data_IF_710618185933
#
_entry.id   IF_710618185933
#
_cell.length_a   1.000
_cell.length_b   1.000
_cell.length_c   1.000
_cell.angle_alpha   90.00
_cell.angle_beta   90.00
_cell.angle_gamma   90.00
#
_symmetry.space_group_name_H-M   'P 1'
#
loop_
_entity.id
_entity.type
_entity.pdbx_description
1 polymer ?
#
# COMPACT_ATOMS: atom_id res chain seq x y z
N UNK A 1 -27.94 -0.14 -16.94
CA UNK A 1 -26.98 -1.28 -18.01
C UNK A 1 -25.75 -1.02 -17.27
N UNK A 2 -24.65 -2.33 -16.85
CA UNK A 2 -23.88 -1.46 -16.27
C UNK A 2 -22.41 -1.28 -17.46
N UNK A 3 -21.99 -0.01 -17.12
CA UNK A 3 -21.15 0.64 -18.50
C UNK A 3 -20.14 -0.91 -18.31
N UNK A 4 -19.77 -0.93 -20.14
CA UNK A 4 -18.92 -1.76 -20.87
C UNK A 4 -17.67 -1.38 -19.90
N UNK A 5 -17.48 0.22 -19.46
CA UNK A 5 -16.04 0.40 -19.54
C UNK A 5 -15.65 0.42 -17.61
N UNK A 6 -16.63 0.20 -17.13
CA UNK A 6 -16.54 -0.54 -15.53
C UNK A 6 -15.61 -1.87 -15.54
N UNK A 7 -16.83 -3.06 -16.75
CA UNK A 7 -16.41 -3.90 -16.70
C UNK A 7 -15.03 -4.37 -17.09
N UNK A 8 -14.59 -3.36 -18.18
CA UNK A 8 -13.16 -3.53 -18.61
C UNK A 8 -12.24 -3.14 -17.57
N UNK A 9 -12.25 -2.48 -16.64
CA UNK A 9 -11.81 -1.56 -15.50
C UNK A 9 -11.70 -2.87 -14.72
N UNK A 10 -12.32 -3.25 -14.10
CA UNK A 10 -12.56 -4.42 -13.33
C UNK A 10 -11.26 -5.80 -13.78
N UNK A 11 -11.56 -5.98 -15.14
CA UNK A 11 -10.83 -6.83 -15.91
C UNK A 11 -9.51 -6.42 -15.77
N UNK A 12 -9.26 -5.19 -15.97
CA UNK A 12 -7.11 -4.71 -16.07
C UNK A 12 -6.83 -4.97 -14.55
N UNK A 13 -7.98 -4.43 -13.78
CA UNK A 13 -7.13 -4.59 -12.20
C UNK A 13 -7.17 -6.10 -11.50
N UNK A 14 -7.84 -6.54 -12.32
CA UNK A 14 -7.83 -8.31 -11.35
C UNK A 14 -6.65 -8.61 -12.10
N UNK A 15 -6.67 -8.71 -13.66
CA UNK A 15 -5.31 -9.19 -14.20
C UNK A 15 -3.67 -8.74 -14.15
N UNK A 16 -3.97 -7.02 -13.62
CA UNK A 16 -2.85 -6.17 -13.00
C UNK A 16 -2.58 -6.96 -11.58
N UNK A 17 -3.38 -6.60 -10.45
CA UNK A 17 -2.90 -7.68 -9.41
C UNK A 17 -2.48 -8.80 -9.32
N UNK A 18 -3.13 -9.31 -10.07
CA UNK A 18 -2.48 -11.07 -10.17
C UNK A 18 -0.94 -11.21 -9.48
N UNK A 19 -0.08 -10.43 -9.76
CA UNK A 19 0.88 -10.47 -10.40
C UNK A 19 1.75 -10.35 -8.96
N UNK A 20 1.06 -10.19 -7.80
CA UNK A 20 1.50 -9.06 -6.39
C UNK A 20 0.77 -9.67 -5.69
N UNK A 21 -0.70 -10.05 -5.35
CA UNK A 21 -1.61 -10.29 -4.62
C UNK A 21 -0.67 -11.95 -4.09
N UNK A 22 -0.66 -12.15 -2.40
CA UNK A 22 -0.22 -12.75 -1.54
C UNK A 22 1.43 -12.80 -1.28
N UNK A 23 1.73 -11.60 -2.35
CA UNK A 23 3.44 -11.45 -1.83
C UNK A 23 3.79 -10.07 -0.60
N UNK A 24 4.31 -10.62 0.11
CA UNK A 24 4.42 -9.45 1.48
C UNK A 24 5.26 -8.22 1.32
N UNK A 25 6.28 -7.97 0.15
CA UNK A 25 6.89 -7.18 -0.31
C UNK A 25 5.63 -5.99 -1.18
N UNK A 26 4.85 -6.35 -1.02
CA UNK A 26 3.34 -5.07 -1.98
C UNK A 26 1.81 -5.31 -0.69
N UNK A 27 2.26 -6.04 0.58
CA UNK A 27 1.56 -5.44 1.51
C UNK A 27 0.35 -6.66 1.81
N UNK A 28 0.62 -7.89 0.93
CA UNK A 28 -0.20 -8.74 1.24
C UNK A 28 -1.46 -8.06 0.06
N UNK A 29 -1.58 -7.33 -1.21
CA UNK A 29 -2.16 -6.63 -2.06
C UNK A 29 -3.50 -7.38 -2.31
N UNK A 30 -4.59 -6.39 -2.05
CA UNK A 30 -5.67 -7.29 -2.53
C UNK A 30 -7.04 -5.90 -3.01
N UNK A 31 -7.69 -6.53 -3.59
CA UNK A 31 -8.43 -6.23 -4.60
C UNK A 31 -9.99 -6.04 -3.92
N UNK A 32 -10.53 -5.23 -3.89
CA UNK A 32 -12.14 -5.40 -3.91
C UNK A 32 -13.22 -4.91 -4.57
N UNK A 33 -14.08 -5.27 -4.79
CA UNK A 33 -15.15 -4.56 -5.55
C UNK A 33 -16.03 -4.12 -5.65
N UNK A 34 -17.37 -2.98 -5.43
CA UNK A 34 -18.04 -3.56 -4.95
C UNK A 34 -18.95 -2.45 -6.21
N UNK A 35 -19.93 -3.80 -7.21
CA UNK A 35 -20.98 -2.62 -8.02
C UNK A 35 -22.25 -2.27 -7.19
N UNK A 36 -22.11 -0.82 -6.92
CA UNK A 36 -23.26 -0.18 -7.11
C UNK A 36 -24.38 -1.52 -7.21
N UNK A 37 -25.39 -1.28 -6.40
CA UNK A 37 -26.44 -1.87 -6.86
C UNK A 37 -27.14 -0.81 -7.99
N UNK A 38 -28.31 -1.18 -8.47
CA UNK A 38 -29.60 -0.37 -9.63
C UNK A 38 -29.80 0.99 -8.36
N UNK A 39 -30.39 0.81 -7.55
CA UNK A 39 -30.73 2.26 -6.38
C UNK A 39 -29.74 2.82 -6.15
N UNK A 40 -28.15 2.72 -6.48
CA UNK A 40 -27.12 3.10 -5.42
C UNK A 40 -26.72 4.42 -6.26
N UNK A 41 -27.01 5.47 -5.74
CA UNK A 41 -26.37 6.74 -5.98
C UNK A 41 -24.86 6.72 -5.70
N UNK A 42 -24.13 6.15 -5.24
CA UNK A 42 -23.30 5.67 -5.44
C UNK A 42 -22.79 4.58 -6.41
N UNK A 43 -22.41 5.02 -7.13
CA UNK A 43 -21.36 4.11 -8.70
C UNK A 43 -20.45 3.28 -8.04
N UNK A 44 -20.41 2.04 -9.40
CA UNK A 44 -18.77 1.21 -9.27
C UNK A 44 -17.91 1.83 -8.17
N UNK A 45 -17.71 0.93 -7.60
CA UNK A 45 -15.99 1.21 -6.16
C UNK A 45 -15.52 0.26 -6.32
N UNK A 46 -13.92 0.29 -6.43
CA UNK A 46 -12.75 -0.73 -6.73
C UNK A 46 -12.10 0.03 -5.80
N UNK A 47 -11.74 -0.60 -4.72
CA UNK A 47 -11.02 -0.51 -3.89
C UNK A 47 -9.63 -1.62 -3.49
N UNK A 48 -8.09 -0.89 -3.74
CA UNK A 48 -6.63 -1.56 -3.77
C UNK A 48 -6.21 -1.51 -2.33
N UNK A 49 -6.41 -2.31 -1.60
CA UNK A 49 -5.36 -2.28 -0.24
C UNK A 49 -4.76 -2.93 0.16
N UNK A 50 -3.62 -2.61 0.94
CA UNK A 50 -2.19 -3.38 1.29
C UNK A 50 -1.45 -3.09 2.04
N UNK A 51 -1.14 -3.42 3.41
CA UNK A 51 -0.45 -3.37 4.62
C UNK A 51 1.06 -3.07 4.49
N UNK A 52 1.17 -2.23 5.86
CA UNK A 52 2.24 -1.07 5.63
C UNK A 52 3.17 -2.37 7.16
N UNK A 53 4.50 -2.50 7.16
CA UNK A 53 5.04 -3.02 8.92
C UNK A 53 4.25 -2.44 9.80
N UNK A 54 3.82 -3.47 10.42
CA UNK A 54 3.02 -2.77 11.70
C UNK A 54 2.03 -2.89 11.89
N UNK A 55 0.97 -3.36 10.98
CA UNK A 55 -0.40 -3.40 10.08
C UNK A 55 -1.25 -2.33 10.19
N UNK A 56 -0.55 -1.04 9.33
CA UNK A 56 -1.57 -0.05 9.15
C UNK A 56 -2.18 -0.81 7.69
N UNK A 57 -3.32 -0.12 7.40
CA UNK A 57 -3.53 -0.51 6.24
C UNK A 57 -3.87 0.75 4.83
N UNK A 58 -3.11 0.56 3.62
CA UNK A 58 -3.36 1.71 2.98
C UNK A 58 -4.21 1.32 1.54
N UNK A 59 -5.18 2.36 1.46
CA UNK A 59 -5.85 2.03 0.09
C UNK A 59 -5.87 3.37 -1.10
N UNK A 60 -6.26 2.31 -2.02
CA UNK A 60 -6.59 3.36 -3.05
C UNK A 60 -7.93 2.97 -3.94
N UNK A 61 -9.07 4.17 -3.92
CA UNK A 61 -9.83 3.79 -4.10
C UNK A 61 -10.57 4.31 -5.98
N UNK A 62 -10.96 3.67 -6.34
CA UNK A 62 -11.92 4.06 -7.30
C UNK A 62 -13.59 4.37 -7.42
N UNK A 63 -13.89 5.49 -8.07
CA UNK A 63 -15.30 5.26 -8.17
C UNK A 63 -15.39 5.86 -9.98
N UNK A 64 -16.80 5.26 -10.67
CA UNK A 64 -17.22 5.83 -11.68
C UNK A 64 -18.56 6.33 -11.37
N UNK A 65 -18.47 7.30 -12.09
CA UNK A 65 -19.83 8.27 -11.98
C UNK A 65 -19.85 8.94 -13.11
N UNK A 66 -21.49 9.33 -13.53
CA UNK A 66 -21.44 10.39 -14.39
C UNK A 66 -20.30 9.56 -16.05
N UNK A 67 -20.28 8.60 -16.23
CA UNK A 67 -19.02 8.23 -17.52
C UNK A 67 -17.75 8.65 -17.43
N UNK A 68 -17.36 8.96 -15.82
CA UNK A 68 -15.75 9.10 -15.89
C UNK A 68 -15.48 8.73 -14.52
N UNK A 69 -13.88 8.08 -14.22
CA UNK A 69 -13.29 7.27 -13.45
C UNK A 69 -12.83 8.65 -12.22
N UNK A 70 -13.10 8.61 -10.89
CA UNK A 70 -12.71 8.97 -9.89
C UNK A 70 -11.37 8.36 -9.24
N UNK A 71 -10.75 8.88 -9.12
CA UNK A 71 -9.12 8.11 -8.27
C UNK A 71 -8.96 9.04 -7.01
N UNK A 72 -8.93 8.66 -5.69
CA UNK A 72 -8.66 9.42 -4.75
C UNK A 72 -7.09 8.75 -4.18
N UNK A 73 -6.42 9.39 -4.73
CA UNK A 73 -4.94 9.57 -3.81
C UNK A 73 -4.54 8.91 -2.59
N UNK A 74 -3.47 8.58 -2.11
CA UNK A 74 -3.15 7.92 -0.99
C UNK A 74 -3.67 8.86 0.24
N UNK A 75 -3.33 10.47 0.06
CA UNK A 75 -3.50 11.52 0.81
C UNK A 75 -5.32 11.81 0.83
N UNK A 76 -5.77 11.16 0.82
CA UNK A 76 -7.37 11.86 0.02
C UNK A 76 -7.44 13.17 -0.24
N UNK A 77 -6.59 13.74 -0.66
CA UNK A 77 -6.80 15.35 -0.83
C UNK A 77 -7.14 15.51 -2.25
N UNK A 78 -6.68 15.03 -2.98
CA UNK A 78 -6.40 14.95 -4.33
C UNK A 78 -7.40 14.41 -5.10
N UNK A 79 -8.89 13.82 -5.75
CA UNK A 79 -9.67 13.30 -6.57
C UNK A 79 -9.02 13.88 -8.13
N UNK A 80 -8.36 12.80 -8.47
CA UNK A 80 -7.79 12.33 -10.21
C UNK A 80 -8.50 12.01 -11.30
N UNK A 81 -8.92 12.03 -12.20
CA UNK A 81 -10.15 12.38 -13.08
C UNK A 81 -9.51 11.55 -14.26
N UNK A 82 -10.44 10.15 -14.77
CA UNK A 82 -10.07 9.62 -16.26
C UNK A 82 -11.12 9.28 -17.11
N UNK A 83 -11.34 9.57 -17.72
CA UNK A 83 -11.97 8.82 -19.13
C UNK A 83 -12.15 7.42 -19.59
N UNK A 84 -10.87 6.82 -19.40
CA UNK A 84 -10.96 5.76 -20.15
C UNK A 84 -10.40 4.54 -19.21
N UNK A 85 -10.41 3.24 -18.60
CA UNK A 85 -9.96 2.75 -18.03
C UNK A 85 -8.95 2.04 -18.08
N UNK A 86 -7.78 2.33 -19.11
CA UNK A 86 -6.92 1.69 -18.93
C UNK A 86 -5.68 2.82 -18.56
N UNK A 87 -6.06 4.30 -18.34
CA UNK A 87 -5.46 5.21 -17.73
C UNK A 87 -5.44 4.92 -15.92
N UNK A 88 -7.05 4.69 -15.76
CA UNK A 88 -6.67 4.14 -14.12
C UNK A 88 -6.14 2.77 -13.98
N UNK A 89 -5.63 1.92 -14.95
CA UNK A 89 -5.21 0.56 -14.52
C UNK A 89 -3.91 1.03 -14.53
N UNK A 90 -3.53 1.99 -15.86
CA UNK A 90 -1.66 2.39 -15.57
C UNK A 90 -1.66 3.47 -14.13
N UNK A 91 -2.07 4.18 -13.92
CA UNK A 91 -2.07 5.32 -12.83
C UNK A 91 -1.68 4.10 -11.63
N UNK A 92 -3.21 3.05 -11.35
CA UNK A 92 -3.18 2.24 -10.09
C UNK A 92 -1.82 0.87 -10.19
N UNK A 93 -1.55 0.51 -11.85
CA UNK A 93 0.36 -0.09 -11.57
C UNK A 93 1.01 0.83 -11.12
N UNK A 94 1.28 1.87 -11.80
CA UNK A 94 2.72 2.73 -10.53
C UNK A 94 2.01 2.86 -9.30
N UNK A 95 0.80 2.73 -8.93
CA UNK A 95 1.21 3.18 -7.39
C UNK A 95 1.27 1.77 -6.63
N UNK A 96 0.88 0.71 -7.48
CA UNK A 96 0.91 -0.86 -6.86
C UNK A 96 2.55 -1.17 -6.93
N UNK A 97 3.34 -0.55 -8.01
CA UNK A 97 4.47 -0.88 -8.43
C UNK A 97 5.63 0.33 -7.45
N UNK A 98 5.10 1.06 -6.90
CA UNK A 98 5.55 1.92 -5.70
C UNK A 98 5.62 1.45 -4.12
N UNK A 99 5.01 0.57 -4.02
CA UNK A 99 4.94 0.03 -2.84
C UNK A 99 5.72 -0.10 -1.90
N UNK A 100 6.75 -0.88 -2.33
CA UNK A 100 7.39 -1.60 -1.43
C UNK A 100 8.88 -0.54 -1.41
N UNK A 101 9.14 0.69 -1.78
CA UNK A 101 9.40 1.64 -1.45
C UNK A 101 8.83 2.85 -0.45
N UNK A 102 7.66 2.91 -0.94
CA UNK A 102 6.39 3.13 0.52
C UNK A 102 6.89 2.56 1.91
N UNK A 103 6.78 1.31 1.80
CA UNK A 103 6.86 0.93 2.73
C UNK A 103 8.24 0.60 3.48
N UNK A 104 9.31 0.86 2.77
CA UNK A 104 10.52 0.97 3.21
C UNK A 104 11.08 2.60 3.68
N UNK A 105 10.41 3.37 3.30
CA UNK A 105 10.39 5.23 3.84
C UNK A 105 9.31 4.77 5.09
N UNK A 106 7.64 4.62 4.87
CA UNK A 106 7.64 4.36 6.57
C UNK A 106 8.01 3.70 7.65
N UNK A 107 9.09 2.87 6.92
CA UNK A 107 10.12 1.88 8.13
C UNK A 107 11.34 2.69 8.58
N UNK A 108 11.49 3.52 8.05
CA UNK A 108 13.08 4.69 8.29
C UNK A 108 12.47 5.36 9.28
N UNK A 109 11.23 6.06 8.70
CA UNK A 109 10.69 7.29 9.05
C UNK A 109 10.40 6.94 10.83
N UNK A 110 9.23 5.32 11.34
CA UNK A 110 8.80 4.78 12.44
C UNK A 110 10.38 4.53 13.34
N UNK A 111 11.74 3.85 12.37
CA UNK A 111 12.60 3.53 13.61
C UNK A 111 13.19 5.48 13.62
N UNK A 112 13.22 6.48 12.80
CA UNK A 112 13.47 8.27 13.42
C UNK A 112 12.79 8.17 14.78
N UNK A 113 11.05 7.93 14.46
CA UNK A 113 10.44 8.53 15.15
C UNK A 113 11.07 7.66 16.94
N UNK A 114 11.21 6.28 16.65
CA UNK A 114 11.49 5.59 18.23
C UNK A 114 13.14 6.22 18.76
N UNK A 115 13.72 6.62 17.75
CA UNK A 115 15.47 7.03 18.56
C UNK A 115 14.57 8.38 18.79
N UNK A 116 14.38 9.44 17.81
CA UNK A 116 13.45 10.66 18.65
C UNK A 116 12.98 10.23 20.26
N UNK A 117 12.06 9.55 20.12
CA UNK A 117 11.46 9.07 21.56
C UNK A 117 12.49 8.37 22.80
N UNK A 118 13.77 8.22 22.41
CA UNK A 118 14.93 7.78 23.41
C UNK A 118 15.02 6.09 23.42
N UNK A 119 13.96 5.35 22.22
CA UNK A 119 14.54 3.98 22.60
C UNK A 119 15.88 3.57 22.03
N UNK A 120 16.64 2.72 23.00
CA UNK A 120 17.82 2.63 22.69
C UNK A 120 18.04 1.41 20.80
N UNK A 121 19.02 1.51 20.25
CA UNK A 121 19.06 0.28 19.64
C UNK A 121 18.56 -1.12 19.71
N UNK A 122 19.06 -1.38 21.01
CA UNK A 122 19.03 -3.12 21.07
C UNK A 122 17.39 -2.98 20.80
N UNK A 123 16.12 -2.19 21.47
CA UNK A 123 14.91 -1.91 21.66
C UNK A 123 14.52 -1.94 20.33
N UNK A 124 15.56 -1.23 19.86
CA UNK A 124 14.88 -0.86 17.39
C UNK A 124 14.91 -2.14 17.02
N UNK A 125 16.04 -2.53 17.37
CA UNK A 125 16.65 -4.30 16.86
C UNK A 125 15.06 -5.45 17.19
N UNK A 126 14.77 -5.33 18.61
CA UNK A 126 13.75 -6.72 18.99
C UNK A 126 12.59 -5.90 18.34
N UNK A 127 12.17 -4.59 18.34
CA UNK A 127 10.95 -4.33 17.60
C UNK A 127 10.93 -4.48 15.90
N UNK A 128 11.67 -4.77 15.43
CA UNK A 128 11.90 -4.98 13.80
C UNK A 128 12.00 -5.89 14.01
N UNK A 129 12.48 -7.60 14.58
CA UNK A 129 12.77 -8.83 14.51
C UNK A 129 11.41 -9.43 14.73
N UNK A 130 10.43 -8.63 16.16
CA UNK A 130 9.13 -9.08 15.88
C UNK A 130 8.06 -8.84 14.68
N UNK A 131 8.51 -7.86 14.20
CA UNK A 131 8.06 -6.89 13.00
C UNK A 131 8.10 -8.44 11.93
N UNK A 132 9.28 -8.85 11.87
CA UNK A 132 9.36 -9.63 11.52
C UNK A 132 8.77 -11.17 11.22
N UNK A 133 8.54 -11.45 12.54
CA UNK A 133 8.06 -12.73 12.65
C UNK A 133 6.59 -12.63 13.00
N UNK A 134 6.17 -11.37 12.83
CA UNK A 134 4.50 -11.22 12.94
C UNK A 134 3.83 -11.58 11.06
N UNK A 135 5.22 -12.21 10.48
CA UNK A 135 4.19 -12.64 8.83
C UNK A 135 3.60 -14.14 9.30
N UNK A 136 3.51 -14.84 10.29
CA UNK A 136 2.50 -15.77 10.47
C UNK A 136 1.40 -15.55 11.05
N UNK A 137 0.93 -13.91 11.40
CA UNK A 137 -0.35 -14.20 11.51
C UNK A 137 -0.55 -12.65 11.05
N UNK A 138 0.33 -12.00 10.25
CA UNK A 138 -0.43 -10.78 9.80
C UNK A 138 0.64 -10.49 8.44
N UNK A 139 0.58 -11.48 7.58
CA UNK A 139 1.61 -11.66 6.31
C UNK A 139 1.83 -10.37 6.04
N UNK A 140 0.63 -9.13 5.37
CA UNK A 140 1.29 -7.73 4.87
C UNK A 140 1.88 -6.83 5.93
N UNK A 141 1.12 -6.84 6.94
CA UNK A 141 2.06 -6.32 8.37
C UNK A 141 3.31 -6.77 8.30
N UNK A 142 3.69 -8.24 8.31
CA UNK A 142 5.30 -8.18 8.21
C UNK A 142 6.33 -7.90 7.40
N UNK A 143 7.39 -7.25 8.33
CA UNK A 143 8.78 -7.26 7.04
C UNK A 143 9.02 -8.70 6.59
N UNK A 144 9.38 -8.16 5.04
CA UNK A 144 10.85 -9.08 4.43
C UNK A 144 12.17 -9.31 4.63
N UNK A 145 12.61 -10.20 4.32
CA UNK A 145 14.28 -10.24 4.76
C UNK A 145 15.01 -8.90 4.50
N UNK A 146 14.65 -8.50 3.12
CA UNK A 146 15.07 -7.15 2.93
C UNK A 146 14.91 -6.09 3.28
N UNK A 147 13.41 -6.30 3.85
CA UNK A 147 12.79 -4.95 4.55
C UNK A 147 14.11 -4.58 5.78
N UNK A 148 13.91 -6.06 6.53
CA UNK A 148 14.65 -6.04 8.21
C UNK A 148 16.44 -5.48 7.66
N UNK A 149 16.95 -6.23 6.73
CA UNK A 149 18.19 -5.82 6.30
C UNK A 149 19.14 -4.36 5.86
N UNK A 150 17.91 -3.73 5.48
CA UNK A 150 17.76 -2.36 4.73
C UNK A 150 17.71 -1.41 5.90
N UNK A 151 16.73 -2.00 7.02
CA UNK A 151 16.25 -1.21 8.33
C UNK A 151 17.34 -1.26 8.98
N UNK A 152 18.25 -2.51 9.51
CA UNK A 152 18.97 -2.57 10.06
C UNK A 152 20.73 -1.33 10.13
N UNK A 153 20.68 -1.87 8.44
CA UNK A 153 21.68 -0.83 8.03
C UNK A 153 21.55 0.69 8.18
N UNK A 154 20.22 1.14 8.36
CA UNK A 154 19.58 2.46 8.19
C UNK A 154 19.47 2.86 9.68
N UNK A 155 19.54 1.97 10.65
CA UNK A 155 20.01 2.41 12.50
C UNK A 155 21.16 2.24 12.16
N UNK A 156 22.03 1.55 12.35
CA UNK A 156 23.31 1.64 12.26
C UNK A 156 24.06 3.00 11.73
N UNK A 157 23.59 3.31 10.64
CA UNK A 157 23.98 4.34 10.33
C UNK A 157 23.51 5.75 10.81
N UNK A 158 22.36 5.81 11.63
CA UNK A 158 21.91 6.95 12.65
C UNK A 158 22.42 6.62 14.08
N UNK A 159 23.05 5.70 14.00
CA UNK A 159 23.41 5.52 16.02
C UNK A 159 24.94 6.09 15.24
N UNK A 160 25.34 5.92 14.20
CA UNK A 160 27.03 6.56 14.51
C UNK A 160 27.14 8.08 13.90
N UNK A 161 26.22 8.79 13.15
CA UNK A 161 25.96 9.82 13.14
C UNK A 161 25.26 10.53 14.50
N UNK A 162 25.23 10.04 15.62
CA UNK A 162 24.72 10.57 17.01
C UNK A 162 26.17 10.06 17.95
N UNK A 163 26.87 9.76 17.54
CA UNK A 163 27.99 9.22 18.72
C UNK A 163 29.61 10.54 18.34
N UNK A 164 29.27 11.09 17.19
CA UNK A 164 30.37 11.96 17.13
C UNK A 164 29.70 13.44 17.77
#
# INVERSE_FOLDING_TARGET
MADKRWDELRRLLQGMTANYTGRIEYGNLRLEVYDGGADSELGGRIAVAYETPGGSTNQFGVGFEHGVFGVLDASAETELRFEQPQEVAEHLHELVRGIPEARRQRLQEDIDQMLREGYSRAEVLDDLNRLLRMGTEFRGGSLTVEELTTACRYLAARTEAEGD
#
